data_IF_246017298638
#
_entry.id   IF_246017298638
#
_cell.length_a   1.000
_cell.length_b   1.000
_cell.length_c   1.000
_cell.angle_alpha   90.00
_cell.angle_beta   90.00
_cell.angle_gamma   90.00
#
_symmetry.space_group_name_H-M   'P 1'
#
loop_
_entity.id
_entity.type
_entity.pdbx_description
1 polymer ?
#
# COMPACT_ATOMS: atom_id res chain seq x y z
N UNK A 1 18.51 16.66 -22.84
CA UNK A 1 17.88 15.61 -22.26
C UNK A 1 16.68 15.52 -23.56
N UNK A 2 15.65 14.20 -23.60
CA UNK A 2 14.77 14.19 -24.38
C UNK A 2 13.73 14.92 -24.16
N UNK A 3 12.88 15.01 -25.64
CA UNK A 3 11.24 16.35 -25.16
C UNK A 3 10.77 15.41 -24.29
N UNK A 4 10.57 13.67 -24.05
CA UNK A 4 9.55 13.16 -23.49
C UNK A 4 10.46 12.85 -22.31
N UNK A 5 11.56 12.98 -21.99
CA UNK A 5 11.93 13.26 -20.16
C UNK A 5 11.79 14.76 -20.03
N UNK A 6 11.96 15.29 -20.65
CA UNK A 6 11.53 16.71 -20.27
C UNK A 6 10.31 16.77 -19.62
N UNK A 7 9.24 16.38 -20.45
CA UNK A 7 7.87 16.80 -20.18
C UNK A 7 7.39 15.19 -19.00
N UNK A 8 7.95 14.47 -18.87
CA UNK A 8 7.96 13.20 -18.01
C UNK A 8 8.96 13.90 -16.74
N UNK A 9 9.63 15.30 -16.85
CA UNK A 9 10.11 15.66 -15.46
C UNK A 9 9.08 16.83 -14.89
N UNK A 10 8.96 17.31 -16.27
CA UNK A 10 7.62 18.46 -15.99
C UNK A 10 6.39 18.25 -15.25
N UNK A 11 5.67 17.00 -15.61
CA UNK A 11 4.51 16.40 -15.14
C UNK A 11 4.82 15.42 -13.61
N UNK A 12 5.89 15.06 -13.46
CA UNK A 12 6.53 14.72 -12.25
C UNK A 12 6.50 15.28 -11.17
N UNK A 13 6.82 16.71 -11.43
CA UNK A 13 7.12 18.02 -11.02
C UNK A 13 5.59 18.13 -10.21
N UNK A 14 4.34 18.57 -11.16
CA UNK A 14 3.46 18.99 -10.91
C UNK A 14 2.96 18.10 -10.11
N UNK A 15 2.56 16.24 -10.24
CA UNK A 15 2.27 15.05 -9.24
C UNK A 15 2.54 15.21 -8.04
N UNK A 16 4.34 15.40 -7.92
CA UNK A 16 4.77 15.44 -6.40
C UNK A 16 4.38 16.99 -5.57
N UNK A 17 3.91 17.99 -6.11
CA UNK A 17 3.65 19.01 -5.70
C UNK A 17 2.01 19.17 -5.01
N UNK A 18 1.44 17.92 -5.17
CA UNK A 18 -0.07 17.90 -5.24
C UNK A 18 0.25 16.50 -3.49
N UNK A 19 -0.39 17.28 -2.28
CA UNK A 19 -0.09 16.06 -1.24
C UNK A 19 -0.93 15.42 -1.39
N UNK A 20 -0.79 13.96 -1.54
CA UNK A 20 -1.88 12.97 -2.36
C UNK A 20 -1.68 11.99 -0.64
N UNK A 21 -0.89 12.64 -0.03
CA UNK A 21 -0.58 11.23 1.18
C UNK A 21 -2.18 10.78 1.98
N UNK A 22 -1.78 9.01 1.66
CA UNK A 22 -2.47 8.49 2.36
C UNK A 22 -1.98 7.45 3.81
N UNK A 23 -2.75 7.91 4.97
CA UNK A 23 -3.06 9.24 5.54
C UNK A 23 -2.75 10.44 5.05
N UNK A 24 -3.79 11.52 5.12
CA UNK A 24 -4.97 11.72 5.34
C UNK A 24 -6.06 10.98 4.24
N UNK A 25 -5.61 11.25 3.05
CA UNK A 25 -6.04 10.82 1.75
C UNK A 25 -6.86 12.28 1.81
N UNK A 26 -6.80 13.80 1.95
CA UNK A 26 -7.36 14.89 1.45
C UNK A 26 -6.90 14.96 0.02
N UNK A 27 -7.50 14.25 -1.18
CA UNK A 27 -7.33 14.36 -2.38
C UNK A 27 -8.36 15.83 -3.12
N UNK A 28 -9.30 16.15 -2.81
CA UNK A 28 -9.74 17.21 -3.25
C UNK A 28 -8.62 18.63 -3.08
N UNK A 29 -8.12 18.73 -1.65
CA UNK A 29 -7.44 19.56 -1.12
C UNK A 29 -6.23 20.13 -1.77
N UNK A 30 -5.22 18.77 -2.44
CA UNK A 30 -4.12 18.39 -2.91
C UNK A 30 -3.95 18.84 -4.31
N UNK A 31 -4.99 19.87 -5.00
CA UNK A 31 -5.08 20.09 -6.13
C UNK A 31 -4.84 19.21 -7.66
N UNK A 32 -4.56 17.41 -6.82
CA UNK A 32 -4.40 16.71 -8.41
C UNK A 32 -5.88 16.85 -9.17
N UNK A 33 -6.49 16.76 -9.01
CA UNK A 33 -7.80 16.90 -10.29
C UNK A 33 -7.71 18.08 -10.79
N UNK A 34 -7.45 19.15 -9.93
CA UNK A 34 -7.30 20.71 -10.34
C UNK A 34 -6.31 20.64 -11.66
N UNK A 35 -5.01 19.73 -11.45
CA UNK A 35 -3.76 19.81 -12.27
C UNK A 35 -4.22 18.86 -13.57
N UNK A 36 -4.89 17.50 -13.63
CA UNK A 36 -5.39 17.07 -14.23
C UNK A 36 -6.36 17.48 -15.32
N UNK A 37 -7.16 18.18 -15.01
CA UNK A 37 -8.19 19.11 -15.49
C UNK A 37 -8.12 19.83 -16.16
N UNK A 38 -6.45 20.27 -15.99
CA UNK A 38 -5.62 21.70 -16.24
C UNK A 38 -5.11 21.47 -18.24
N UNK A 39 -4.78 19.93 -17.65
CA UNK A 39 -4.08 19.23 -19.28
C UNK A 39 -5.26 19.48 -20.22
N UNK A 40 -5.18 20.11 -21.36
CA UNK A 40 -6.06 19.99 -22.45
C UNK A 40 -5.81 19.25 -23.33
N UNK A 41 -4.50 17.87 -23.13
CA UNK A 41 -4.72 16.86 -24.10
C UNK A 41 -4.92 15.77 -23.66
N UNK A 42 -5.59 15.54 -22.87
CA UNK A 42 -6.85 14.27 -22.07
C UNK A 42 -8.03 14.77 -21.80
N UNK A 43 -8.68 14.29 -21.23
CA UNK A 43 -10.02 14.03 -21.00
C UNK A 43 -10.19 13.61 -19.97
N UNK A 44 -10.07 13.63 -18.49
CA UNK A 44 -10.19 12.78 -17.06
C UNK A 44 -11.50 12.84 -17.10
N UNK A 45 -11.55 11.36 -17.07
CA UNK A 45 -13.51 10.65 -16.78
C UNK A 45 -12.52 10.35 -15.06
N UNK A 46 -13.53 11.14 -14.38
CA UNK A 46 -13.43 11.50 -12.28
C UNK A 46 -14.41 10.74 -12.26
N UNK A 47 -14.35 9.79 -11.01
CA UNK A 47 -15.82 9.35 -10.38
C UNK A 47 -14.75 9.18 -8.71
N UNK A 48 -15.33 9.80 -8.24
CA UNK A 48 -16.02 10.01 -6.63
C UNK A 48 -16.09 8.33 -6.68
N UNK A 49 -15.69 8.30 -5.27
CA UNK A 49 -15.95 7.17 -4.49
C UNK A 49 -16.10 7.59 -3.07
N UNK A 50 -16.09 8.65 -2.26
CA UNK A 50 -15.97 9.46 -0.94
C UNK A 50 -14.93 9.47 -0.03
N UNK A 51 -14.36 9.97 0.31
CA UNK A 51 -13.24 9.49 1.42
C UNK A 51 -12.24 9.66 0.92
N UNK A 52 -12.14 10.56 0.15
CA UNK A 52 -10.87 10.66 -1.21
C UNK A 52 -10.31 9.73 -1.62
N UNK A 53 -11.09 8.65 -2.22
CA UNK A 53 -11.43 7.88 -3.32
C UNK A 53 -11.59 8.26 -4.50
N UNK A 54 -10.59 8.17 -5.24
CA UNK A 54 -11.35 9.23 -6.70
C UNK A 54 -10.47 8.12 -7.78
N UNK A 55 -11.21 7.40 -8.77
CA UNK A 55 -10.57 7.11 -10.11
C UNK A 55 -10.62 7.80 -11.28
N UNK A 56 -9.72 8.27 -11.76
CA UNK A 56 -9.88 9.45 -13.12
C UNK A 56 -9.22 7.85 -14.46
N UNK A 57 -10.26 7.90 -15.33
CA UNK A 57 -10.42 7.06 -16.11
C UNK A 57 -9.74 7.66 -17.66
N UNK A 58 -8.49 7.66 -18.15
CA UNK A 58 -7.71 8.68 -19.44
C UNK A 58 -8.25 7.42 -20.65
N UNK A 59 -9.06 7.78 -21.66
CA UNK A 59 -8.81 6.52 -22.27
C UNK A 59 -8.61 7.34 -24.08
N UNK A 60 -8.83 6.25 -25.12
CA UNK A 60 -8.40 6.61 -26.29
C UNK A 60 -8.84 5.86 -27.16
N UNK A 61 -9.43 5.82 -28.28
CA UNK A 61 -9.21 4.28 -28.88
C UNK A 61 -9.88 3.35 -28.50
N UNK A 62 -9.65 2.36 -28.83
CA UNK A 62 -10.34 0.90 -28.49
C UNK A 62 -9.05 -0.02 -28.09
N UNK A 63 -8.50 0.17 -26.50
CA UNK A 63 -7.14 0.04 -26.02
C UNK A 63 -7.51 -1.57 -25.61
N UNK A 64 -6.64 -2.47 -26.10
CA UNK A 64 -7.01 -3.78 -25.03
C UNK A 64 -6.26 -4.15 -24.16
N UNK A 65 -5.42 -3.04 -23.76
CA UNK A 65 -5.07 -3.16 -22.61
C UNK A 65 -4.61 -1.96 -21.36
N UNK A 66 -5.24 -2.17 -19.94
CA UNK A 66 -4.86 -1.15 -18.98
C UNK A 66 -3.98 -1.16 -18.20
N UNK A 67 -3.38 0.08 -18.56
CA UNK A 67 -2.20 0.62 -17.13
C UNK A 67 -3.45 1.08 -15.83
N UNK A 68 -2.44 0.65 -14.87
CA UNK A 68 -3.38 1.28 -13.58
C UNK A 68 -2.33 1.83 -12.87
N UNK A 69 -2.52 3.21 -12.54
CA UNK A 69 -1.56 3.93 -11.23
C UNK A 69 -1.87 4.22 -10.19
N UNK A 70 -1.16 4.18 -8.96
CA UNK A 70 -2.09 4.69 -7.61
C UNK A 70 -1.02 6.41 -7.81
N UNK A 71 -2.10 7.28 -7.34
CA UNK A 71 -1.46 8.32 -7.02
C UNK A 71 -0.92 8.97 -5.61
N UNK A 72 -2.30 8.20 -4.86
CA UNK A 72 -1.66 8.61 -3.56
C UNK A 72 0.00 8.09 -3.35
N UNK A 73 0.15 8.48 -2.21
CA UNK A 73 1.60 8.33 -1.25
C UNK A 73 1.31 7.88 0.07
N UNK A 74 2.30 7.29 0.56
CA UNK A 74 2.57 7.18 2.24
C UNK A 74 2.84 8.68 2.67
N UNK A 75 2.47 8.54 3.93
CA UNK A 75 2.60 10.46 4.83
C UNK A 75 4.27 10.16 4.54
N UNK A 76 4.98 11.77 4.72
CA UNK A 76 6.18 12.05 4.25
C UNK A 76 6.67 11.70 5.72
N UNK A 77 7.62 10.77 6.08
CA UNK A 77 8.46 10.60 7.47
C UNK A 77 9.20 12.16 7.54
N UNK A 78 9.91 11.60 9.06
CA UNK A 78 11.16 12.61 9.78
C UNK A 78 12.59 12.51 8.42
N UNK A 79 13.45 13.28 8.35
CA UNK A 79 14.60 13.17 7.67
C UNK A 79 14.47 13.32 6.34
N UNK A 80 13.83 13.91 5.80
CA UNK A 80 13.92 14.72 4.23
C UNK A 80 15.00 15.76 4.59
N UNK A 81 16.14 15.52 3.37
CA UNK A 81 16.95 16.51 2.98
C UNK A 81 16.12 17.76 2.10
N UNK A 82 15.28 17.54 1.44
CA UNK A 82 14.45 18.29 0.44
C UNK A 82 13.08 18.64 0.90
N UNK A 83 12.28 19.39 0.49
CA UNK A 83 10.97 19.10 0.89
C UNK A 83 10.21 18.46 -0.03
N UNK A 84 9.34 17.03 0.79
CA UNK A 84 9.15 16.09 0.22
C UNK A 84 8.29 16.64 -1.19
N UNK A 85 7.09 17.95 -1.14
CA UNK A 85 6.37 18.32 -2.01
C UNK A 85 7.37 18.88 -3.43
N UNK A 86 8.30 19.03 -3.13
CA UNK A 86 9.23 19.74 -4.55
C UNK A 86 9.98 19.27 -4.58
N UNK A 87 9.86 18.54 -5.80
CA UNK A 87 10.80 17.99 -6.90
C UNK A 87 11.72 18.62 -7.14
N UNK A 88 12.86 17.66 -6.24
CA UNK A 88 14.39 18.32 -6.89
C UNK A 88 15.19 17.38 -7.68
N UNK A 89 15.92 17.97 -8.49
CA UNK A 89 16.76 17.03 -9.69
C UNK A 89 18.45 17.33 -9.43
N UNK A 90 18.28 16.20 -8.46
CA UNK A 90 20.38 16.35 -8.42
C UNK A 90 20.61 14.92 -8.65
N UNK A 91 21.84 15.24 -9.57
CA UNK A 91 22.58 13.27 -9.87
C UNK A 91 22.50 12.65 -10.39
N UNK A 92 21.50 13.15 -11.52
CA UNK A 92 20.48 12.44 -12.24
C UNK A 92 19.66 11.25 -11.07
N UNK A 93 18.98 11.89 -10.43
CA UNK A 93 17.62 11.42 -9.89
C UNK A 93 16.89 12.48 -9.21
N UNK A 94 15.61 12.19 -9.57
CA UNK A 94 14.37 12.96 -8.38
C UNK A 94 14.00 12.94 -7.70
N UNK A 95 14.26 13.37 -6.37
CA UNK A 95 13.49 13.51 -5.00
C UNK A 95 12.27 14.22 -4.63
N UNK A 96 11.64 13.35 -4.68
CA UNK A 96 10.01 14.22 -3.51
C UNK A 96 9.35 12.70 -3.68
N UNK A 97 8.34 12.82 -3.04
CA UNK A 97 7.13 12.19 -1.92
C UNK A 97 6.53 11.45 -2.95
N UNK A 98 6.25 10.27 -3.57
CA UNK A 98 6.09 9.57 -4.41
C UNK A 98 6.50 9.46 -5.89
N UNK A 99 8.31 9.98 -5.65
CA UNK A 99 8.48 10.35 -7.03
C UNK A 99 9.18 8.90 -7.80
N UNK A 100 9.57 7.90 -6.89
CA UNK A 100 9.53 6.65 -6.80
C UNK A 100 8.48 5.47 -7.48
N UNK A 101 7.45 5.94 -5.74
CA UNK A 101 5.89 5.21 -5.76
C UNK A 101 5.04 5.95 -6.00
N UNK A 102 4.17 6.10 -6.84
CA UNK A 102 4.57 5.51 -8.38
C UNK A 102 4.17 6.87 -9.78
N UNK A 103 3.79 7.99 -8.76
CA UNK A 103 3.89 9.31 -9.28
C UNK A 103 5.13 9.55 -10.80
N UNK A 104 6.00 8.64 -11.03
CA UNK A 104 7.12 8.62 -11.72
C UNK A 104 6.28 8.16 -13.09
N UNK A 105 5.71 6.83 -13.08
CA UNK A 105 4.96 6.03 -13.76
C UNK A 105 3.70 6.92 -14.88
N UNK A 106 2.97 7.86 -13.71
CA UNK A 106 1.87 8.63 -13.69
C UNK A 106 2.55 9.50 -14.85
N UNK A 107 3.48 10.06 -14.63
CA UNK A 107 4.27 11.35 -15.44
C UNK A 107 5.07 11.31 -16.59
N UNK A 108 5.41 9.87 -16.64
CA UNK A 108 5.57 8.86 -18.11
C UNK A 108 4.55 8.82 -19.03
N UNK A 109 3.67 8.52 -18.56
CA UNK A 109 2.11 8.32 -19.11
C UNK A 109 1.81 9.71 -19.56
N UNK A 110 1.51 10.91 -18.69
CA UNK A 110 1.57 12.20 -18.98
C UNK A 110 2.19 12.15 -20.60
N UNK A 111 3.40 12.12 -20.04
CA UNK A 111 4.52 12.87 -21.11
C UNK A 111 4.01 12.11 -22.92
N UNK A 112 3.93 10.68 -22.69
CA UNK A 112 3.56 10.07 -24.04
C UNK A 112 2.55 10.28 -24.46
N UNK A 113 1.45 10.69 -23.89
CA UNK A 113 0.33 11.53 -24.16
C UNK A 113 0.27 12.79 -24.79
N UNK A 114 0.56 13.35 -24.45
CA UNK A 114 1.33 15.15 -24.46
C UNK A 114 1.91 15.24 -25.96
N UNK A 115 2.80 13.99 -25.96
CA UNK A 115 3.85 13.88 -27.21
C UNK A 115 2.86 13.47 -28.08
N UNK A 116 1.87 13.15 -28.05
CA UNK A 116 0.79 11.94 -29.35
C UNK A 116 1.60 10.64 -29.34
N UNK A 117 2.60 10.13 -28.99
CA UNK A 117 3.01 9.01 -28.90
C UNK A 117 2.23 7.54 -28.59
N UNK A 118 1.02 7.49 -28.07
CA UNK A 118 0.06 6.95 -28.32
C UNK A 118 -1.41 7.59 -29.12
N UNK A 119 -1.12 5.78 -29.81
CA UNK A 119 -2.75 5.63 -30.51
C UNK A 119 -4.04 5.67 -29.93
N UNK A 120 -3.97 4.82 -28.90
CA UNK A 120 -5.00 4.29 -28.53
C UNK A 120 -4.43 3.69 -26.66
N UNK A 121 -4.88 4.21 -25.66
CA UNK A 121 -4.55 4.02 -24.50
C UNK A 121 -5.54 4.14 -23.49
N UNK A 122 -6.07 3.01 -22.64
CA UNK A 122 -6.65 2.97 -21.07
C UNK A 122 -5.95 3.40 -19.63
N UNK A 123 -6.21 4.04 -19.40
CA UNK A 123 -5.10 4.11 -17.96
C UNK A 123 -6.08 4.72 -16.65
N UNK A 124 -6.17 3.74 -15.89
CA UNK A 124 -6.71 3.88 -14.33
C UNK A 124 -5.84 4.44 -13.45
N UNK A 125 -6.05 6.01 -12.57
CA UNK A 125 -5.39 6.73 -11.99
C UNK A 125 -6.00 6.46 -10.68
N UNK A 126 -5.73 5.82 -9.56
CA UNK A 126 -6.66 5.52 -8.24
C UNK A 126 -5.84 6.08 -7.23
N UNK A 127 -6.67 6.57 -6.26
CA UNK A 127 -5.62 7.08 -4.93
C UNK A 127 -5.91 6.65 -3.90
N UNK A 128 -6.19 5.44 -3.67
CA UNK A 128 -6.25 5.12 -2.05
C UNK A 128 -5.46 3.49 -2.10
N UNK A 129 -4.59 3.45 -2.95
CA UNK A 129 -3.85 1.82 -2.47
C UNK A 129 -2.96 1.84 -1.30
N UNK A 130 -1.87 2.70 -0.84
CA UNK A 130 -1.16 2.47 0.20
C UNK A 130 -1.86 2.25 1.44
N UNK A 131 -3.10 2.43 2.05
CA UNK A 131 -3.21 2.13 3.21
C UNK A 131 -4.20 0.91 3.24
N UNK A 132 -3.57 -0.31 2.03
CA UNK A 132 -4.20 -1.63 1.97
C UNK A 132 -5.30 -1.73 2.29
N UNK A 133 -6.45 -1.15 2.43
CA UNK A 133 -7.86 -1.06 1.70
C UNK A 133 -8.73 -0.44 0.51
N UNK A 134 -7.90 -0.30 -0.53
CA UNK A 134 -8.36 0.44 -1.96
C UNK A 134 -9.84 -0.26 -1.90
N UNK A 135 -10.70 1.21 -2.23
CA UNK A 135 -12.08 1.12 -3.12
C UNK A 135 -11.95 1.48 -4.13
N UNK A 136 -11.37 2.43 -4.65
CA UNK A 136 -11.06 2.11 -6.16
C UNK A 136 -10.97 1.13 -7.50
N UNK A 137 -9.81 0.47 -6.94
CA UNK A 137 -9.66 -0.95 -7.29
C UNK A 137 -10.84 -1.65 -7.79
N UNK A 138 -11.74 -1.95 -6.39
CA UNK A 138 -12.70 -2.34 -6.27
C UNK A 138 -14.06 -2.24 -6.82
N UNK A 139 -14.35 -1.05 -6.83
CA UNK A 139 -15.67 -0.39 -7.63
C UNK A 139 -15.15 -0.51 -9.31
N UNK A 140 -13.92 0.05 -9.47
CA UNK A 140 -13.98 -0.31 -10.92
C UNK A 140 -13.87 -1.83 -11.65
N UNK A 141 -13.66 -2.65 -10.65
CA UNK A 141 -13.60 -4.42 -10.85
C UNK A 141 -15.42 -4.39 -11.02
N UNK A 142 -16.48 -3.78 -10.35
CA UNK A 142 -17.69 -4.08 -10.36
C UNK A 142 -18.10 -3.95 -11.62
N UNK A 143 -17.38 -2.73 -12.28
CA UNK A 143 -18.01 -1.74 -13.62
C UNK A 143 -17.82 -3.01 -14.76
N UNK A 144 -17.42 -4.15 -14.32
CA UNK A 144 -17.25 -5.64 -15.34
C UNK A 144 -16.38 -5.08 -16.53
N UNK A 145 -14.89 -4.28 -16.42
CA UNK A 145 -13.79 -3.51 -17.45
C UNK A 145 -13.30 -4.84 -18.29
N UNK A 146 -13.39 -4.53 -19.47
CA UNK A 146 -13.47 -5.66 -20.85
C UNK A 146 -12.00 -5.55 -21.34
N UNK A 147 -10.50 -5.91 -20.71
CA UNK A 147 -9.10 -5.45 -20.89
C UNK A 147 -8.72 -7.05 -20.98
N UNK A 148 -7.79 -7.27 -22.06
CA UNK A 148 -7.21 -8.90 -22.31
C UNK A 148 -5.98 -8.59 -21.07
N UNK A 149 -5.14 -7.76 -20.48
CA UNK A 149 -4.63 -7.92 -19.60
C UNK A 149 -4.55 -6.07 -18.82
N UNK A 150 -4.28 -6.32 -17.65
CA UNK A 150 -3.54 -4.89 -16.71
C UNK A 150 -2.09 -4.90 -16.44
N UNK A 151 -1.43 -3.99 -16.42
CA UNK A 151 -0.53 -3.47 -16.46
C UNK A 151 -0.60 -2.94 -15.00
N UNK A 152 -0.23 -2.77 -13.43
CA UNK A 152 -0.38 -2.37 -12.52
C UNK A 152 1.35 -1.59 -12.50
N UNK A 153 1.47 -0.30 -12.57
CA UNK A 153 2.48 0.85 -12.15
C UNK A 153 2.91 0.24 -11.14
N UNK A 154 4.28 0.01 -10.45
CA UNK A 154 4.96 -0.48 -9.18
C UNK A 154 6.45 -0.32 -9.60
N UNK A 155 7.65 0.23 -8.53
CA UNK A 155 9.30 0.29 -8.93
C UNK A 155 9.53 -1.02 -8.87
N UNK A 156 9.55 -1.65 -10.04
CA UNK A 156 10.05 -2.83 -10.62
C UNK A 156 11.02 -3.00 -11.24
N UNK A 157 11.97 -1.58 -11.15
CA UNK A 157 13.25 -1.94 -11.67
C UNK A 157 12.85 -1.85 -13.49
N UNK A 158 11.73 -1.08 -13.98
CA UNK A 158 11.11 -1.17 -15.43
C UNK A 158 11.63 -2.91 -15.64
N UNK A 159 10.89 -3.73 -14.98
CA UNK A 159 10.99 -5.29 -15.52
C UNK A 159 9.53 -5.47 -15.04
N UNK A 160 8.79 -6.36 -16.35
CA UNK A 160 7.28 -7.20 -15.72
C UNK A 160 8.08 -8.01 -14.71
N UNK A 161 6.88 -7.81 -13.55
CA UNK A 161 6.85 -8.92 -12.54
C UNK A 161 5.59 -9.24 -12.66
N UNK A 162 5.72 -10.80 -12.67
CA UNK A 162 3.62 -11.44 -12.80
C UNK A 162 3.61 -12.23 -11.80
N UNK A 163 4.51 -12.12 -10.58
CA UNK A 163 4.11 -12.75 -9.42
C UNK A 163 4.54 -11.95 -8.22
N UNK A 164 3.69 -12.01 -7.19
CA UNK A 164 3.99 -11.10 -5.66
C UNK A 164 3.18 -12.15 -4.29
N UNK A 165 3.72 -11.77 -2.94
CA UNK A 165 3.22 -12.14 -2.51
C UNK A 165 1.71 -11.52 -1.85
N UNK A 166 0.90 -12.52 -1.36
CA UNK A 166 -0.15 -11.43 -0.62
C UNK A 166 0.27 -10.73 0.63
N UNK A 167 -0.84 -10.03 1.26
CA UNK A 167 -0.28 -9.25 2.71
C UNK A 167 -1.66 -9.28 3.41
N UNK A 168 -1.48 -9.79 4.49
CA UNK A 168 -2.28 -9.70 5.68
C UNK A 168 -1.26 -8.57 6.92
N UNK A 169 -1.82 -7.49 7.44
CA UNK A 169 -2.34 -7.07 8.44
C UNK A 169 -3.29 -6.70 9.67
N UNK A 170 -2.47 -6.98 11.12
CA UNK A 170 -3.55 -7.19 12.21
C UNK A 170 -3.55 -6.63 13.17
N UNK A 171 -4.03 -6.48 14.57
CA UNK A 171 -3.71 -6.55 15.77
C UNK A 171 -4.18 -7.38 16.51
N UNK A 172 -3.28 -8.44 17.13
CA UNK A 172 -4.04 -8.89 18.49
C UNK A 172 -4.23 -8.51 19.85
N UNK A 173 -4.98 -8.01 20.30
CA UNK A 173 -4.96 -7.59 21.45
C UNK A 173 -5.43 -9.17 22.87
N UNK A 174 -4.78 -8.51 23.56
CA UNK A 174 -4.71 -9.38 25.65
C UNK A 174 -4.71 -8.84 26.36
N UNK A 175 -5.72 -9.80 27.17
CA UNK A 175 -6.50 -8.67 28.30
C UNK A 175 -5.78 -10.03 29.73
N UNK A 176 -5.67 -9.21 30.31
CA UNK A 176 -5.60 -9.69 31.98
C UNK A 176 -6.23 -8.97 33.09
N UNK A 177 -5.36 -9.43 34.48
CA UNK A 177 -6.39 -8.84 35.60
C UNK A 177 -5.06 -8.27 36.21
N UNK A 178 -5.32 -6.96 36.65
CA UNK A 178 -4.24 -5.95 36.88
C UNK A 178 -4.24 -6.40 38.38
N UNK A 179 -2.83 -6.48 38.98
CA UNK A 179 -2.35 -6.68 40.46
C UNK A 179 -0.91 -6.66 40.94
N UNK A 180 -0.71 -6.90 41.91
CA UNK A 180 0.75 -7.26 42.66
C UNK A 180 1.33 -8.60 41.83
N UNK A 181 2.70 -8.42 41.01
CA UNK A 181 3.11 -9.44 40.46
C UNK A 181 3.93 -10.84 41.51
N UNK A 182 3.87 -10.31 42.97
CA UNK A 182 4.27 -11.36 43.58
C UNK A 182 2.75 -12.27 44.25
N UNK A 183 1.08 -11.75 43.46
CA UNK A 183 0.68 -12.49 43.42
C UNK A 183 0.65 -14.43 42.46
N UNK A 184 0.82 -14.85 42.99
CA UNK A 184 0.74 -16.61 42.05
C UNK A 184 -0.66 -16.80 40.68
N UNK A 185 -1.28 -15.82 40.91
CA UNK A 185 -2.49 -15.80 39.75
C UNK A 185 -1.43 -14.71 38.57
N UNK A 186 -0.28 -14.44 38.63
CA UNK A 186 0.52 -13.38 37.59
C UNK A 186 0.43 -14.63 36.34
N UNK A 187 0.67 -15.88 36.74
CA UNK A 187 1.18 -16.40 36.14
C UNK A 187 -0.19 -16.69 34.97
N UNK A 188 -1.20 -16.86 35.50
CA UNK A 188 -2.49 -16.75 34.58
C UNK A 188 -3.18 -15.36 34.11
N UNK A 189 -3.16 -14.75 35.03
CA UNK A 189 -3.92 -13.49 34.73
C UNK A 189 -2.90 -11.83 33.77
N UNK A 190 -1.32 -12.07 33.90
CA UNK A 190 -0.66 -11.27 32.94
C UNK A 190 -1.05 -11.86 31.55
N UNK A 191 -1.13 -10.21 30.59
CA UNK A 191 -1.80 -10.09 29.35
C UNK A 191 -0.17 -10.40 28.51
N UNK A 192 0.81 -10.02 28.76
CA UNK A 192 1.98 -10.27 28.33
C UNK A 192 2.36 -11.42 28.33
N UNK A 193 1.99 -12.46 29.32
CA UNK A 193 2.17 -13.74 29.16
C UNK A 193 1.40 -14.38 27.79
N UNK A 194 0.24 -13.97 28.22
CA UNK A 194 -0.91 -14.56 26.72
C UNK A 194 0.02 -14.10 25.48
N UNK A 195 -0.27 -12.82 25.04
CA UNK A 195 0.74 -12.63 24.47
C UNK A 195 2.35 -13.50 23.61
N UNK A 196 2.72 -13.34 24.63
CA UNK A 196 4.21 -14.15 23.86
C UNK A 196 3.96 -15.54 23.98
N UNK A 197 3.22 -16.12 24.38
CA UNK A 197 2.79 -17.97 24.32
C UNK A 197 2.30 -17.70 23.21
N UNK A 198 1.35 -16.89 22.32
CA UNK A 198 0.92 -16.57 21.17
C UNK A 198 1.96 -16.20 20.52
N UNK A 199 3.12 -15.34 20.42
CA UNK A 199 3.79 -14.98 19.41
C UNK A 199 4.48 -16.17 19.22
N UNK A 200 5.21 -16.90 20.30
CA UNK A 200 5.89 -18.06 20.12
C UNK A 200 5.29 -19.27 19.08
N UNK A 201 3.99 -19.56 19.16
CA UNK A 201 3.33 -20.16 18.20
C UNK A 201 3.11 -20.13 16.84
N UNK A 202 3.05 -18.60 16.90
CA UNK A 202 2.93 -17.55 15.51
C UNK A 202 4.45 -17.88 15.26
N UNK A 203 5.64 -17.68 15.55
CA UNK A 203 6.56 -18.21 14.81
C UNK A 203 6.91 -19.05 14.82
N UNK A 204 6.41 -20.55 15.31
CA UNK A 204 6.26 -21.77 15.01
C UNK A 204 5.60 -22.42 13.62
N UNK A 205 4.48 -21.73 13.62
CA UNK A 205 3.60 -21.76 12.58
C UNK A 205 4.10 -21.23 11.18
N UNK A 206 5.00 -19.92 11.10
CA UNK A 206 5.63 -19.49 9.95
C UNK A 206 6.93 -20.43 9.63
N UNK A 207 7.91 -20.84 10.56
CA UNK A 207 8.53 -21.40 10.05
C UNK A 207 7.93 -22.57 9.86
N UNK A 208 6.99 -23.25 9.88
CA UNK A 208 6.36 -24.21 9.00
C UNK A 208 6.18 -24.61 7.69
N UNK A 209 6.22 -23.03 7.31
CA UNK A 209 6.11 -23.07 5.80
C UNK A 209 7.57 -22.64 5.23
N UNK A 210 8.29 -22.53 5.68
CA UNK A 210 9.47 -22.50 5.02
C UNK A 210 10.52 -23.29 4.01
N UNK A 211 9.52 -24.41 3.94
CA UNK A 211 10.05 -25.64 2.67
C UNK A 211 8.81 -24.98 1.40
N UNK A 212 8.11 -24.59 1.77
CA UNK A 212 6.86 -24.02 0.44
C UNK A 212 7.46 -22.97 -0.37
N UNK A 213 7.36 -22.94 -1.86
CA UNK A 213 8.31 -21.95 -2.24
C UNK A 213 7.02 -21.92 -3.98
N UNK A 214 6.92 -20.99 -4.25
CA UNK A 214 6.39 -20.80 -5.99
C UNK A 214 7.15 -19.92 -6.23
N UNK A 215 7.83 -20.10 -7.54
CA UNK A 215 8.97 -19.32 -8.58
C UNK A 215 10.07 -18.99 -7.38
N UNK A 216 10.50 -17.74 -7.38
CA UNK A 216 11.57 -17.02 -6.29
C UNK A 216 10.95 -16.24 -4.76
N UNK A 217 9.58 -16.88 -4.46
CA UNK A 217 9.41 -16.70 -3.34
C UNK A 217 8.98 -17.83 -2.13
N UNK A 218 9.83 -17.96 -1.55
CA UNK A 218 10.15 -18.96 -0.55
C UNK A 218 9.64 -18.57 1.02
N UNK A 219 8.87 -19.65 1.76
CA UNK A 219 8.02 -19.92 2.93
C UNK A 219 7.16 -18.82 2.99
N UNK A 220 6.74 -18.28 4.66
CA UNK A 220 5.78 -17.36 4.46
C UNK A 220 6.53 -15.70 5.24
N UNK A 221 6.40 -14.84 4.97
CA UNK A 221 7.14 -13.55 5.37
C UNK A 221 6.16 -13.24 7.15
N UNK A 222 6.48 -13.46 7.72
CA UNK A 222 5.65 -13.10 8.64
C UNK A 222 6.61 -11.83 9.71
N UNK A 223 5.72 -11.56 10.70
CA UNK A 223 6.28 -9.91 11.02
C UNK A 223 5.77 -9.51 12.16
N UNK A 224 6.16 -9.67 13.42
CA UNK A 224 6.13 -9.08 14.58
C UNK A 224 6.27 -7.46 14.53
N UNK A 225 5.83 -6.38 14.26
CA UNK A 225 5.73 -5.42 13.97
C UNK A 225 5.55 -4.17 14.75
N UNK A 226 5.12 -4.22 16.51
CA UNK A 226 5.08 -3.49 17.24
C UNK A 226 4.50 -4.08 18.22
N UNK A 227 4.97 -4.45 19.35
CA UNK A 227 4.35 -4.58 20.90
C UNK A 227 4.01 -3.56 22.05
N UNK A 228 2.89 -3.45 22.49
CA UNK A 228 2.86 -2.54 23.80
C UNK A 228 1.99 -3.23 24.52
N UNK A 229 2.45 -2.95 25.97
CA UNK A 229 1.58 -3.70 27.38
C UNK A 229 2.67 -3.26 28.45
N UNK A 230 1.52 -3.91 29.43
CA UNK A 230 2.07 -3.32 31.01
C UNK A 230 2.70 -1.99 31.55
N UNK A 231 2.86 -1.38 32.69
CA UNK A 231 3.18 -0.49 33.17
C UNK A 231 4.21 -0.26 34.10
N UNK A 232 4.61 -0.99 34.99
CA UNK A 232 5.94 -1.41 35.75
C UNK A 232 6.16 -2.60 36.04
N UNK A 233 7.37 -3.38 36.83
CA UNK A 233 7.86 -4.94 36.78
C UNK A 233 6.76 -5.23 37.81
N UNK A 234 6.38 -4.74 38.63
CA UNK A 234 6.09 -5.26 39.97
C UNK A 234 4.12 -5.10 39.44
N UNK A 235 3.63 -5.06 38.95
CA UNK A 235 2.44 -5.01 38.35
C UNK A 235 1.88 -6.06 37.14
N UNK A 236 0.64 -6.64 37.63
CA UNK A 236 0.60 -8.20 36.54
C UNK A 236 -0.05 -7.09 35.13
N UNK A 237 0.57 -7.18 34.24
CA UNK A 237 -0.03 -6.36 33.07
C UNK A 237 -1.44 -6.86 33.22
N UNK A 238 -2.67 -6.09 32.40
CA UNK A 238 -4.13 -6.18 31.97
C UNK A 238 -4.35 -6.18 30.42
N UNK A 239 -3.34 -5.65 30.12
CA UNK A 239 -3.61 -5.55 28.94
C UNK A 239 -2.50 -5.64 28.09
N UNK A 240 -1.96 -6.33 26.92
CA UNK A 240 -1.01 -6.21 26.10
C UNK A 240 -1.54 -6.50 24.32
N UNK A 241 -1.01 -5.49 23.47
CA UNK A 241 -1.27 -5.62 22.03
C UNK A 241 0.23 -5.91 21.64
N UNK A 242 -0.01 -7.07 20.29
CA UNK A 242 0.94 -6.65 19.02
C UNK A 242 0.19 -6.29 17.49
N UNK A 243 0.83 -5.80 16.85
CA UNK A 243 0.32 -5.83 15.42
C UNK A 243 1.50 -6.48 14.57
N UNK A 244 0.97 -7.00 13.92
CA UNK A 244 1.58 -8.11 13.52
C UNK A 244 1.54 -8.34 11.63
N UNK A 245 1.87 -8.76 10.85
CA UNK A 245 1.63 -8.75 9.63
C UNK A 245 2.09 -10.21 8.86
N UNK A 246 1.70 -10.85 7.70
CA UNK A 246 2.25 -12.03 7.26
C UNK A 246 1.87 -11.59 5.63
N UNK A 247 3.03 -12.36 4.84
CA UNK A 247 2.82 -12.77 3.18
C UNK A 247 3.01 -13.64 3.07
N UNK A 248 1.59 -14.32 2.44
CA UNK A 248 1.44 -15.58 2.15
C UNK A 248 1.74 -15.78 0.27
N UNK A 249 2.24 -16.77 -0.19
CA UNK A 249 2.56 -17.47 -1.21
C UNK A 249 1.09 -17.02 -2.27
N UNK A 250 1.23 -17.07 -2.91
CA UNK A 250 0.06 -16.91 -3.95
C UNK A 250 -0.48 -18.69 -3.75
N UNK A 251 -1.98 -18.54 -3.68
CA UNK A 251 -2.86 -19.13 -3.33
C UNK A 251 -2.63 -20.46 -2.49
N UNK A 252 -1.75 -19.53 -1.46
CA UNK A 252 -2.63 -19.64 -0.05
C UNK A 252 -3.58 -18.90 0.30
N UNK A 253 -4.40 -19.93 1.34
CA UNK A 253 -5.16 -19.23 2.35
C UNK A 253 -5.25 -18.47 3.53
N UNK A 254 -5.36 -16.87 3.15
CA UNK A 254 -5.28 -16.11 4.43
C UNK A 254 -6.24 -16.79 5.61
N UNK A 255 -7.50 -17.27 5.20
CA UNK A 255 -8.04 -17.89 6.49
C UNK A 255 -7.70 -18.93 7.05
N UNK A 256 -7.13 -19.92 6.14
CA UNK A 256 -6.58 -20.94 7.20
C UNK A 256 -5.18 -20.55 8.10
N UNK A 257 -4.19 -19.42 7.35
CA UNK A 257 -3.19 -19.22 8.00
C UNK A 257 -3.74 -18.37 9.94
N UNK A 258 -4.71 -17.55 9.03
CA UNK A 258 -5.00 -16.89 10.42
C UNK A 258 -5.86 -18.29 11.36
N UNK A 259 -6.32 -19.12 10.99
CA UNK A 259 -7.01 -19.95 12.17
C UNK A 259 -5.69 -21.00 12.49
N UNK A 260 -4.20 -21.29 11.91
CA UNK A 260 -3.48 -21.94 12.04
C UNK A 260 -2.76 -20.93 13.25
N UNK A 261 -2.59 -19.58 13.31
CA UNK A 261 -2.30 -18.72 14.56
C UNK A 261 -3.10 -18.58 15.57
N UNK A 262 -4.20 -19.36 15.53
CA UNK A 262 -5.10 -19.20 16.42
C UNK A 262 -5.97 -17.90 16.37
N UNK A 263 -6.19 -17.20 15.68
CA UNK A 263 -6.72 -15.95 15.49
C UNK A 263 -8.48 -16.78 14.35
N UNK A 264 -9.29 -15.97 15.21
CA UNK A 264 -10.67 -16.13 15.42
C UNK A 264 -11.20 -14.88 14.13
N UNK A 265 -11.77 -14.86 13.02
CA UNK A 265 -11.93 -14.16 12.07
C UNK A 265 -12.98 -13.35 12.77
N UNK A 266 -12.89 -11.88 13.18
CA UNK A 266 -14.12 -11.20 13.51
C UNK A 266 -14.76 -10.79 11.80
N UNK A 267 -15.58 -11.55 11.52
CA UNK A 267 -16.03 -10.91 10.57
C UNK A 267 -16.84 -10.16 10.45
N UNK A 268 -16.29 -8.67 10.04
CA UNK A 268 -16.58 -7.39 10.10
C UNK A 268 -15.83 -7.11 8.83
#
# INVERSE_FOLDING_TARGET
MSIELELCLKHLKALVACDTSNPPKNIQQSGLLDYLHSLSFIEPQVTDLGEGSYNVLLTKGSPKYLFNVHLDTVPAGEGWNFDPHNLTIQENKAFGLGACDIKGAAACMLALIECNALNEYAILLSTDEEAGQSICVKKFIETKPNFKAVIVAEPTQNKAVTCHRGIFTGTQEFFGKAGHSSDKRALNDNAIHKMTAWAQQALKVAESYNNESIGPLEGIAFNLGLIEGGIKPNIIADNASVKFGFRPLPGQSVENLLSELGIESSGD
#
